data_IF_893709820523
#
_entry.id   IF_893709820523
#
_cell.length_a   1.000
_cell.length_b   1.000
_cell.length_c   1.000
_cell.angle_alpha   90.00
_cell.angle_beta   90.00
_cell.angle_gamma   90.00
#
_symmetry.space_group_name_H-M   'P 1'
#
loop_
_entity.id
_entity.type
_entity.pdbx_description
1 polymer ?
#
# COMPACT_ATOMS: atom_id res chain seq x y z
N UNK A 1 11.55 -18.33 3.16
CA UNK A 1 11.54 -17.90 2.22
C UNK A 1 11.66 -19.11 0.87
N UNK A 2 11.25 -18.91 -0.18
CA UNK A 2 11.40 -19.90 -1.84
C UNK A 2 12.93 -19.10 -2.42
N UNK A 3 13.83 -19.68 -2.78
CA UNK A 3 15.00 -19.36 -3.92
C UNK A 3 15.02 -18.21 -4.75
N UNK A 4 13.54 -18.20 -5.27
CA UNK A 4 12.96 -17.16 -6.15
C UNK A 4 12.60 -15.83 -6.28
N UNK A 5 12.51 -15.82 -4.70
CA UNK A 5 11.34 -14.80 -4.34
C UNK A 5 12.84 -13.73 -3.56
N UNK A 6 14.16 -14.68 -2.51
CA UNK A 6 15.34 -14.11 -2.89
C UNK A 6 16.22 -13.33 -3.94
N UNK A 7 15.99 -13.61 -5.01
CA UNK A 7 16.55 -12.91 -6.39
C UNK A 7 15.94 -11.39 -6.17
N UNK A 8 14.58 -11.83 -6.12
CA UNK A 8 13.38 -10.01 -6.92
C UNK A 8 13.97 -9.69 -5.47
N UNK A 9 14.38 -9.53 -3.80
CA UNK A 9 14.90 -9.22 -2.93
C UNK A 9 16.14 -8.44 -3.46
N UNK A 10 16.69 -9.62 -3.69
CA UNK A 10 18.37 -8.74 -4.10
C UNK A 10 18.41 -8.19 -4.62
N UNK A 11 18.02 -8.16 -6.09
CA UNK A 11 17.77 -7.08 -7.38
C UNK A 11 17.02 -5.21 -6.39
N UNK A 12 15.96 -5.91 -6.03
CA UNK A 12 15.47 -4.35 -5.06
C UNK A 12 16.86 -3.56 -4.53
N UNK A 13 17.14 -4.60 -3.72
CA UNK A 13 18.23 -3.68 -2.27
C UNK A 13 19.07 -3.28 -4.02
N UNK A 14 19.74 -4.05 -4.47
CA UNK A 14 20.96 -3.37 -5.76
C UNK A 14 20.35 -1.82 -6.20
N UNK A 15 19.05 -1.79 -6.40
CA UNK A 15 18.58 -0.90 -7.62
C UNK A 15 18.82 0.65 -6.10
N UNK A 16 17.97 0.22 -4.48
CA UNK A 16 18.10 0.87 -3.91
C UNK A 16 19.53 1.21 -3.80
N UNK A 17 20.62 1.03 -3.79
CA UNK A 17 21.94 0.97 -2.82
C UNK A 17 22.30 1.87 -4.06
N UNK A 18 22.00 1.29 -5.39
CA UNK A 18 22.63 2.46 -6.30
C UNK A 18 21.92 3.99 -6.49
N UNK A 19 20.74 4.20 -5.94
CA UNK A 19 19.53 5.38 -5.69
C UNK A 19 20.43 5.96 -4.52
N UNK A 20 20.90 5.17 -4.00
CA UNK A 20 21.38 5.69 -2.45
C UNK A 20 23.16 6.22 -2.88
N UNK A 21 23.92 6.06 -3.82
CA UNK A 21 25.24 6.36 -4.10
C UNK A 21 24.95 7.09 -4.90
N UNK A 22 24.25 7.23 -6.01
CA UNK A 22 23.54 8.67 -7.01
C UNK A 22 23.32 9.69 -6.04
N UNK A 23 22.56 9.80 -5.30
CA UNK A 23 21.64 10.67 -4.17
C UNK A 23 23.14 11.60 -3.29
N UNK A 24 24.48 10.24 -3.11
CA UNK A 24 25.38 10.61 -1.98
C UNK A 24 25.03 11.21 -1.14
N UNK A 25 24.58 11.12 0.31
CA UNK A 25 24.45 12.14 1.33
C UNK A 25 26.01 13.04 1.98
N UNK A 26 25.93 14.11 2.24
CA UNK A 26 27.17 14.68 2.99
C UNK A 26 27.31 13.84 4.38
N UNK A 27 28.75 13.40 4.50
CA UNK A 27 29.17 12.57 5.47
C UNK A 27 28.74 12.81 7.03
N UNK A 28 28.83 14.74 7.18
CA UNK A 28 28.66 14.82 8.47
C UNK A 28 27.32 14.68 8.63
N UNK A 29 26.30 15.01 7.88
CA UNK A 29 24.83 14.10 8.11
C UNK A 29 24.45 13.06 8.12
N UNK A 30 25.06 12.20 7.05
CA UNK A 30 25.55 10.70 7.85
C UNK A 30 26.09 9.96 9.03
N UNK A 31 27.08 10.65 9.69
CA UNK A 31 27.60 10.79 11.11
C UNK A 31 26.50 10.96 11.89
N UNK A 32 25.87 12.39 11.70
CA UNK A 32 25.01 12.78 12.97
C UNK A 32 23.71 11.98 13.09
N UNK A 33 23.55 10.99 12.02
CA UNK A 33 22.31 10.43 11.99
C UNK A 33 22.67 8.72 12.38
N UNK A 34 24.16 8.47 12.39
CA UNK A 34 24.44 7.17 12.92
C UNK A 34 24.79 7.58 14.71
N UNK A 35 25.28 8.69 14.83
CA UNK A 35 25.48 9.01 16.59
C UNK A 35 24.10 8.56 17.08
N UNK A 36 22.96 9.38 16.24
CA UNK A 36 21.35 8.79 16.91
C UNK A 36 21.20 7.91 16.74
N UNK A 37 21.22 6.93 15.69
CA UNK A 37 21.28 5.75 15.92
C UNK A 37 21.47 5.13 16.67
N UNK A 38 22.83 5.03 17.14
CA UNK A 38 23.80 4.39 18.40
C UNK A 38 23.18 4.37 19.47
N UNK A 39 22.58 5.24 20.02
CA UNK A 39 22.20 5.89 21.46
C UNK A 39 23.11 6.24 22.15
N UNK A 40 23.83 5.89 21.95
CA UNK A 40 25.51 5.90 23.79
C UNK A 40 25.92 4.38 22.95
N UNK A 41 25.37 3.51 22.36
CA UNK A 41 26.11 2.17 21.87
C UNK A 41 26.88 2.62 21.42
N UNK A 42 28.43 1.74 22.00
CA UNK A 42 29.72 1.93 20.72
C UNK A 42 29.64 1.07 19.70
N UNK A 43 30.00 1.92 18.33
CA UNK A 43 29.46 1.53 17.10
C UNK A 43 30.44 0.52 17.26
N UNK A 44 31.47 0.10 17.76
CA UNK A 44 32.27 -2.00 17.39
C UNK A 44 31.30 -2.30 18.27
N UNK A 45 30.15 -2.09 18.85
CA UNK A 45 29.98 -3.51 19.68
C UNK A 45 28.50 -3.36 18.47
N UNK A 46 28.01 -2.39 18.16
CA UNK A 46 26.58 -2.39 17.10
C UNK A 46 26.79 -3.13 15.96
N UNK A 47 28.07 -3.07 14.99
CA UNK A 47 28.50 -3.69 14.35
C UNK A 47 28.66 -5.24 14.45
N UNK A 48 29.49 -5.67 15.18
CA UNK A 48 30.02 -6.92 15.97
C UNK A 48 28.33 -7.94 15.77
N UNK A 49 27.59 -6.93 16.88
CA UNK A 49 26.22 -7.90 16.92
C UNK A 49 25.61 -8.23 15.73
N UNK A 50 25.90 -7.28 14.56
CA UNK A 50 24.99 -7.31 13.65
C UNK A 50 25.83 -7.84 12.53
N UNK A 51 27.28 -8.22 12.35
CA UNK A 51 28.19 -8.78 11.31
C UNK A 51 27.97 -7.70 10.43
N UNK A 52 28.19 -6.10 10.31
CA UNK A 52 28.05 -4.99 9.81
C UNK A 52 29.33 -4.96 9.85
N UNK A 53 30.12 -4.27 8.46
CA UNK A 53 30.70 -2.89 8.69
C UNK A 53 30.62 -1.63 8.72
N UNK A 54 31.53 -0.72 8.69
CA UNK A 54 31.32 0.93 8.43
C UNK A 54 30.19 1.34 7.55
N UNK A 55 30.50 0.51 6.17
CA UNK A 55 29.75 0.47 4.52
C UNK A 55 28.54 0.49 4.48
N UNK A 56 28.30 -1.02 5.94
CA UNK A 56 27.05 -1.18 6.01
C UNK A 56 25.74 -0.28 6.99
N UNK A 57 26.23 0.18 7.79
CA UNK A 57 26.07 0.83 8.88
C UNK A 57 26.12 2.31 8.06
N UNK A 58 26.64 3.22 7.20
CA UNK A 58 26.38 3.95 6.76
C UNK A 58 25.50 4.04 5.47
N UNK A 59 25.59 2.66 4.73
CA UNK A 59 24.38 2.34 3.41
C UNK A 59 22.62 2.38 3.95
N UNK A 60 22.99 1.40 5.74
CA UNK A 60 21.36 1.73 6.07
C UNK A 60 21.02 3.05 6.69
N UNK A 61 21.92 3.45 6.89
CA UNK A 61 21.25 5.60 8.06
C UNK A 61 20.92 6.01 6.40
N UNK A 62 21.88 6.00 5.28
CA UNK A 62 21.62 6.99 4.42
C UNK A 62 20.19 6.45 3.11
N UNK A 63 19.98 5.37 3.00
CA UNK A 63 18.95 4.67 2.01
C UNK A 63 17.70 4.85 1.98
N UNK A 64 17.66 5.45 3.49
CA UNK A 64 15.74 5.81 3.68
C UNK A 64 15.77 7.07 2.98
N UNK A 65 16.98 8.47 3.51
CA UNK A 65 16.59 9.57 2.98
C UNK A 65 16.57 9.81 1.65
N UNK A 66 18.17 9.04 1.08
CA UNK A 66 18.12 8.85 -0.30
C UNK A 66 17.20 8.86 -1.15
N UNK A 67 16.63 7.67 -1.12
CA UNK A 67 15.21 7.03 -2.00
C UNK A 67 14.65 8.10 -1.51
N UNK A 68 13.96 9.22 -0.17
CA UNK A 68 13.20 9.98 -0.34
C UNK A 68 13.38 11.28 -1.00
N UNK A 69 14.57 11.59 -0.89
CA UNK A 69 15.13 12.96 -2.34
C UNK A 69 14.95 12.21 -3.47
N UNK A 70 15.59 11.62 -3.75
CA UNK A 70 14.96 10.83 -5.12
C UNK A 70 13.82 10.66 -5.95
N UNK A 71 13.10 10.17 -4.66
CA UNK A 71 11.70 10.20 -5.00
C UNK A 71 11.02 11.87 -5.24
N UNK A 72 11.10 12.46 -4.32
CA UNK A 72 11.03 13.99 -4.16
C UNK A 72 11.41 14.41 -5.57
N UNK A 73 12.55 14.78 -5.84
CA UNK A 73 12.77 15.34 -7.65
C UNK A 73 12.05 14.43 -8.69
N UNK A 74 11.99 13.12 -8.59
CA UNK A 74 11.52 12.26 -9.78
C UNK A 74 10.04 11.98 -9.84
N UNK A 75 9.42 12.21 -8.31
CA UNK A 75 7.84 11.67 -8.59
C UNK A 75 7.00 12.82 -7.90
N UNK A 76 7.76 13.92 -7.53
CA UNK A 76 7.32 15.22 -6.64
C UNK A 76 6.62 16.12 -7.76
N UNK A 77 7.51 16.71 -8.49
CA UNK A 77 6.85 17.49 -9.98
C UNK A 77 5.56 16.84 -10.25
N UNK A 78 4.58 17.55 -10.56
CA UNK A 78 3.04 16.96 -11.06
C UNK A 78 1.90 15.98 -10.31
N UNK A 79 2.40 15.59 -8.72
CA UNK A 79 1.97 15.04 -8.26
C UNK A 79 0.76 15.32 -7.17
N UNK A 80 0.39 16.81 -7.41
CA UNK A 80 -0.92 17.51 -6.71
C UNK A 80 -2.04 17.20 -7.96
N UNK A 81 -1.75 17.34 -9.14
CA UNK A 81 -2.35 17.13 -10.90
C UNK A 81 -2.65 15.78 -10.47
N UNK A 82 -1.89 14.90 -10.17
CA UNK A 82 -1.97 13.19 -9.95
C UNK A 82 -3.04 12.54 -9.05
N UNK A 83 -2.98 13.57 -8.19
CA UNK A 83 -4.00 13.33 -7.30
C UNK A 83 -5.40 13.74 -7.52
N UNK A 84 -5.65 14.65 -7.68
CA UNK A 84 -6.29 15.63 -8.68
C UNK A 84 -7.12 14.60 -9.89
N UNK A 85 -6.66 14.09 -10.61
CA UNK A 85 -6.64 12.34 -12.04
C UNK A 85 -7.29 11.75 -11.36
N UNK A 86 -6.91 11.16 -10.06
CA UNK A 86 -7.22 9.83 -9.77
C UNK A 86 -8.44 9.68 -9.17
N UNK A 87 -9.70 11.00 -9.28
CA UNK A 87 -11.20 10.98 -8.83
C UNK A 87 -11.32 10.00 -7.60
N UNK A 88 -11.01 10.67 -6.57
CA UNK A 88 -10.96 10.34 -5.13
C UNK A 88 -10.48 8.98 -5.15
N UNK A 89 -9.03 8.24 -5.87
CA UNK A 89 -9.22 7.26 -5.77
C UNK A 89 -8.44 6.91 -4.54
N UNK A 90 -8.13 7.97 -3.98
CA UNK A 90 -7.53 7.97 -2.64
C UNK A 90 -8.38 8.16 -0.81
N UNK A 91 -9.36 8.08 -1.86
CA UNK A 91 -10.71 8.42 -0.48
C UNK A 91 -10.73 6.93 0.43
N UNK A 92 -11.00 6.89 1.73
CA UNK A 92 -10.86 6.04 2.36
C UNK A 92 -12.14 5.61 2.86
N UNK A 93 -12.52 4.40 2.12
CA UNK A 93 -13.84 3.36 2.18
C UNK A 93 -13.79 2.10 3.43
N UNK A 94 -15.05 2.14 4.36
CA UNK A 94 -15.39 1.30 5.03
C UNK A 94 -16.64 0.56 4.63
N UNK A 95 -16.56 -0.46 4.53
CA UNK A 95 -17.87 -1.26 3.98
C UNK A 95 -18.09 -2.49 4.73
N UNK A 96 -18.94 -3.15 4.78
CA UNK A 96 -19.40 -4.53 4.96
C UNK A 96 -19.52 -5.43 4.09
N UNK A 97 -19.26 -6.74 3.89
CA UNK A 97 -19.65 -7.50 2.94
C UNK A 97 -19.66 -9.13 3.55
N UNK A 98 -20.99 -9.69 2.82
CA UNK A 98 -21.75 -10.64 3.09
C UNK A 98 -21.11 -11.75 1.82
N UNK A 99 -20.83 -12.67 1.78
CA UNK A 99 -20.92 -13.50 0.45
C UNK A 99 -21.03 -14.80 1.10
N UNK A 100 -21.99 -15.77 -0.09
CA UNK A 100 -22.91 -16.89 0.26
C UNK A 100 -22.52 -17.58 -1.24
N UNK A 101 -22.72 -19.33 -1.06
CA UNK A 101 -22.92 -19.49 -2.88
C UNK A 101 -24.14 -19.86 -3.49
N UNK A 102 -24.98 -19.97 -2.07
CA UNK A 102 -26.56 -20.39 -2.09
C UNK A 102 -27.62 -18.81 -2.50
N UNK A 103 -27.86 -18.20 -3.99
CA UNK A 103 -28.75 -17.75 -4.48
C UNK A 103 -29.84 -16.89 -3.41
N UNK A 104 -30.39 -18.13 -2.96
CA UNK A 104 -31.21 -18.43 -2.02
C UNK A 104 -31.38 -17.88 -1.19
N UNK A 105 -30.27 -18.54 -0.27
CA UNK A 105 -30.10 -17.63 1.10
C UNK A 105 -29.25 -16.53 1.23
N UNK A 106 -28.66 -16.07 -0.16
CA UNK A 106 -28.36 -14.48 -0.09
C UNK A 106 -29.40 -13.68 -0.08
N UNK A 107 -31.18 -14.28 -0.56
CA UNK A 107 -31.75 -13.40 -1.17
C UNK A 107 -32.68 -13.27 0.18
N UNK A 108 -32.68 -14.51 0.76
CA UNK A 108 -33.47 -14.33 2.18
C UNK A 108 -32.38 -13.67 3.38
N UNK A 109 -31.00 -13.61 3.62
CA UNK A 109 -30.78 -12.55 4.30
C UNK A 109 -30.62 -11.06 3.99
N UNK A 110 -30.56 -11.03 2.58
CA UNK A 110 -31.18 -9.53 2.35
C UNK A 110 -32.48 -8.55 2.78
N UNK A 111 -33.40 -9.95 2.94
CA UNK A 111 -34.56 -9.30 3.01
C UNK A 111 -34.40 -8.89 4.79
N UNK A 112 -34.01 -10.33 5.37
CA UNK A 112 -33.81 -10.14 6.58
C UNK A 112 -33.02 -8.74 6.90
N UNK A 113 -32.01 -8.40 6.35
CA UNK A 113 -30.96 -7.03 6.98
C UNK A 113 -32.07 -6.34 6.88
N UNK A 114 -32.58 -6.29 5.16
CA UNK A 114 -33.54 -4.88 5.07
C UNK A 114 -34.62 -4.64 5.81
N UNK A 115 -35.63 -5.33 6.81
CA UNK A 115 -36.69 -5.69 7.48
C UNK A 115 -36.12 -5.48 8.95
N UNK A 116 -34.86 -5.42 9.22
CA UNK A 116 -33.94 -5.73 10.47
C UNK A 116 -34.05 -6.60 11.39
N UNK A 117 -34.37 -7.62 11.11
CA UNK A 117 -34.76 -8.78 11.41
C UNK A 117 -33.07 -9.53 12.39
N UNK A 118 -32.60 -9.04 11.57
CA UNK A 118 -31.14 -9.47 11.48
C UNK A 118 -30.11 -8.53 11.20
N UNK A 119 -28.63 -8.18 12.02
CA UNK A 119 -27.53 -7.05 11.63
C UNK A 119 -27.38 -8.05 10.52
N UNK A 120 -26.28 -6.89 9.87
CA UNK A 120 -25.43 -7.53 8.84
C UNK A 120 -24.31 -8.28 9.36
N UNK A 121 -23.96 -7.61 10.59
CA UNK A 121 -22.95 -8.07 11.57
C UNK A 121 -23.37 -9.65 11.81
N UNK A 122 -24.03 -9.73 12.31
CA UNK A 122 -24.77 -11.24 12.69
C UNK A 122 -24.79 -12.21 11.51
N UNK A 123 -25.36 -11.64 10.41
CA UNK A 123 -25.79 -12.20 9.36
C UNK A 123 -24.48 -12.77 8.44
N UNK A 124 -23.05 -11.91 8.54
CA UNK A 124 -21.83 -12.29 7.92
C UNK A 124 -21.16 -13.78 8.89
N UNK A 125 -21.29 -13.13 10.23
CA UNK A 125 -20.72 -13.89 10.92
C UNK A 125 -21.45 -15.46 10.74
N UNK A 126 -22.60 -15.18 10.98
CA UNK A 126 -23.07 -16.80 11.13
C UNK A 126 -23.23 -17.73 9.82
N UNK A 127 -23.47 -16.65 8.87
CA UNK A 127 -23.36 -17.19 6.85
C UNK A 127 -22.66 -16.83 6.29
N UNK A 128 -21.64 -15.89 6.27
CA UNK A 128 -20.46 -15.42 5.53
C UNK A 128 -19.59 -16.69 5.21
N UNK A 129 -19.56 -16.71 4.01
CA UNK A 129 -18.49 -18.33 3.67
C UNK A 129 -17.33 -17.23 3.47
N UNK A 130 -16.65 -15.82 3.21
CA UNK A 130 -15.35 -15.23 2.97
C UNK A 130 -14.33 -15.42 4.39
N UNK A 131 -13.22 -14.56 4.18
CA UNK A 131 -12.91 -14.59 5.23
C UNK A 131 -13.23 -13.42 6.25
N UNK A 132 -13.78 -12.35 5.75
CA UNK A 132 -14.18 -11.21 6.11
C UNK A 132 -15.28 -11.66 7.30
N UNK A 133 -15.53 -13.05 7.15
CA UNK A 133 -16.85 -13.34 8.13
C UNK A 133 -16.37 -13.48 9.80
N UNK A 134 -15.27 -13.64 9.70
CA UNK A 134 -14.23 -13.47 10.62
C UNK A 134 -14.54 -11.62 11.70
N UNK A 135 -14.09 -10.99 10.66
CA UNK A 135 -14.76 -9.72 11.05
C UNK A 135 -15.67 -9.20 10.88
N UNK A 136 -16.68 -10.03 10.99
CA UNK A 136 -18.21 -9.66 10.87
C UNK A 136 -18.37 -9.47 9.51
N UNK A 137 -17.92 -9.28 8.65
CA UNK A 137 -17.53 -8.62 6.97
C UNK A 137 -17.60 -7.08 7.10
N UNK A 138 -17.15 -6.42 8.34
CA UNK A 138 -16.31 -5.45 8.02
C UNK A 138 -14.91 -4.86 7.24
N UNK A 139 -14.48 -4.28 6.49
CA UNK A 139 -13.14 -4.12 5.45
C UNK A 139 -12.99 -2.91 5.71
N UNK A 140 -11.89 -2.39 6.06
CA UNK A 140 -11.76 -1.08 5.42
C UNK A 140 -11.00 -0.60 7.57
N UNK A 141 -10.35 0.63 7.59
CA UNK A 141 -10.23 1.69 5.89
C UNK A 141 -9.22 1.35 5.54
N UNK A 142 -9.61 1.64 3.85
CA UNK A 142 -8.48 1.41 3.03
C UNK A 142 -8.85 2.71 1.68
N UNK A 143 -7.74 2.71 1.12
CA UNK A 143 -8.23 3.65 -0.43
C UNK A 143 -8.86 2.67 -1.59
N UNK A 144 -10.15 3.72 -1.75
CA UNK A 144 -11.22 2.44 -2.70
C UNK A 144 -10.45 2.51 -3.87
N UNK A 145 -9.64 3.06 -4.31
CA UNK A 145 -8.70 3.39 -5.42
C UNK A 145 -8.02 1.35 -5.63
N UNK A 146 -7.63 0.87 -4.73
CA UNK A 146 -7.26 -0.51 -4.24
C UNK A 146 -7.99 -1.74 -4.18
N UNK A 147 -9.53 -1.67 -4.25
CA UNK A 147 -10.39 -2.35 -4.36
C UNK A 147 -10.47 -3.13 -6.35
N UNK A 148 -10.61 -4.34 -5.71
CA UNK A 148 -10.59 -4.82 -6.95
C UNK A 148 -11.53 -5.88 -6.90
N UNK A 149 -12.45 -5.87 -7.91
CA UNK A 149 -12.13 -5.53 -8.94
C UNK A 149 -12.38 -4.13 -9.06
N UNK A 150 -12.05 -3.32 -10.34
CA UNK A 150 -12.38 -1.79 -10.20
C UNK A 150 -13.89 -1.41 -10.28
N UNK A 151 -14.66 -2.39 -10.74
CA UNK A 151 -16.39 -1.90 -10.95
C UNK A 151 -17.03 -2.45 -9.33
N UNK A 152 -16.15 -2.41 -8.33
CA UNK A 152 -16.41 -2.80 -7.40
C UNK A 152 -16.45 -1.45 -6.55
N UNK A 153 -15.27 -0.63 -6.61
CA UNK A 153 -15.42 1.03 -6.47
C UNK A 153 -16.45 1.82 -6.84
N UNK A 154 -16.51 1.45 -7.95
CA UNK A 154 -17.71 2.70 -8.93
C UNK A 154 -19.42 2.14 -8.04
N UNK A 155 -19.61 0.61 -7.73
CA UNK A 155 -20.56 0.20 -7.14
C UNK A 155 -20.88 0.53 -5.71
N UNK A 156 -20.13 0.88 -4.94
CA UNK A 156 -19.81 1.27 -3.65
C UNK A 156 -19.93 2.53 -3.67
N UNK A 157 -19.17 3.24 -4.59
CA UNK A 157 -19.37 4.61 -4.44
C UNK A 157 -20.86 5.49 -5.11
N UNK A 158 -21.43 4.54 -5.55
CA UNK A 158 -23.17 4.55 -6.14
C UNK A 158 -24.20 4.23 -5.08
N UNK A 159 -23.70 3.90 -3.61
CA UNK A 159 -24.26 3.72 -2.70
C UNK A 159 -24.40 4.53 -1.57
N UNK A 160 -25.37 5.27 -0.60
CA UNK A 160 -25.37 5.63 -0.11
C UNK A 160 -24.81 5.34 1.65
N UNK A 161 -24.23 6.16 2.43
CA UNK A 161 -23.47 5.49 4.25
C UNK A 161 -24.83 4.76 4.64
N UNK A 162 -24.59 3.04 5.00
CA UNK A 162 -25.53 2.61 5.72
C UNK A 162 -26.38 1.90 4.75
N UNK A 163 -26.43 2.33 3.25
CA UNK A 163 -27.45 1.57 2.49
C UNK A 163 -26.82 0.00 1.82
N UNK A 164 -27.58 -0.52 1.83
CA UNK A 164 -27.08 -1.90 1.26
C UNK A 164 -27.44 -1.66 -0.27
N UNK A 165 -26.61 -3.09 -0.81
CA UNK A 165 -27.17 -3.31 -2.47
C UNK A 165 -28.29 -4.80 -2.38
N UNK A 166 -28.88 -4.54 -3.58
CA UNK A 166 -29.39 -6.25 -3.50
C UNK A 166 -28.03 -6.97 -3.83
N UNK A 167 -28.29 -8.21 -3.50
CA UNK A 167 -27.33 -9.21 -3.87
C UNK A 167 -26.92 -9.25 -5.25
N UNK A 168 -25.76 -9.31 -5.41
CA UNK A 168 -24.89 -9.43 -6.50
C UNK A 168 -24.07 -10.33 -6.94
N UNK A 169 -24.42 -11.03 -8.54
CA UNK A 169 -23.45 -12.55 -8.63
C UNK A 169 -22.11 -12.07 -9.19
N UNK A 170 -21.11 -13.22 -8.38
CA UNK A 170 -19.92 -12.63 -9.04
C UNK A 170 -19.26 -13.84 -8.86
N UNK A 171 -19.07 -14.28 -10.16
CA UNK A 171 -18.44 -15.82 -10.08
C UNK A 171 -19.40 -16.67 -9.66
N UNK A 172 -19.05 -17.94 -8.81
CA UNK A 172 -19.68 -18.86 -8.02
C UNK A 172 -20.54 -18.24 -6.37
N UNK A 173 -20.22 -16.91 -6.18
CA UNK A 173 -20.55 -16.05 -5.06
C UNK A 173 -21.47 -15.11 -5.19
N UNK A 174 -22.97 -14.71 -4.53
CA UNK A 174 -23.39 -14.03 -4.10
C UNK A 174 -23.23 -13.05 -3.33
N UNK A 175 -23.00 -12.00 -3.34
CA UNK A 175 -22.50 -10.80 -2.31
C UNK A 175 -23.24 -9.49 -2.03
N UNK A 176 -23.70 -9.34 -0.84
CA UNK A 176 -23.89 -7.94 -0.13
C UNK A 176 -23.25 -7.23 -0.10
N UNK A 177 -23.24 -5.91 -0.56
CA UNK A 177 -22.42 -4.91 0.14
C UNK A 177 -23.11 -3.87 0.71
N UNK A 178 -22.99 -3.38 2.14
CA UNK A 178 -23.27 -2.05 2.31
C UNK A 178 -22.33 -0.98 2.77
N UNK A 179 -22.05 0.43 2.18
CA UNK A 179 -21.16 0.98 2.24
C UNK A 179 -21.54 1.42 4.01
N UNK A 180 -20.48 1.50 4.69
CA UNK A 180 -20.74 1.99 5.86
C UNK A 180 -20.04 3.44 6.52
N UNK A 181 -18.50 4.30 5.56
CA UNK A 181 -18.23 5.59 5.09
C UNK A 181 -17.61 5.33 4.01
N UNK A 182 -17.71 6.72 3.81
CA UNK A 182 -16.61 7.00 2.69
C UNK A 182 -16.19 8.50 2.75
N UNK A 183 -14.91 8.37 3.10
CA UNK A 183 -14.28 9.87 3.86
C UNK A 183 -13.56 10.53 2.65
N UNK A 184 -13.57 11.69 2.00
CA UNK A 184 -12.41 11.88 0.93
C UNK A 184 -11.06 11.99 1.06
N UNK A 185 -10.11 12.11 0.40
CA UNK A 185 -8.72 12.11 0.57
C UNK A 185 -8.41 14.00 0.79
N UNK A 186 -7.66 14.18 1.04
CA UNK A 186 -7.12 15.37 0.88
C UNK A 186 -5.26 15.54 0.53
N UNK A 187 -4.78 16.16 -0.30
CA UNK A 187 -3.76 16.35 -0.59
C UNK A 187 -3.32 17.06 0.31
N UNK A 188 -2.39 16.43 1.58
CA UNK A 188 -1.78 16.89 2.72
C UNK A 188 -0.54 16.28 2.57
N UNK A 189 0.61 17.00 3.37
CA UNK A 189 2.01 16.18 3.52
C UNK A 189 2.20 14.87 3.42
N UNK A 190 1.12 14.05 4.33
CA UNK A 190 1.23 12.65 4.46
C UNK A 190 0.68 11.91 3.21
N UNK A 191 -0.36 12.40 2.73
CA UNK A 191 -0.57 12.07 1.15
C UNK A 191 0.59 12.45 0.13
N UNK A 192 1.24 13.25 -0.12
CA UNK A 192 1.90 13.52 -0.21
C UNK A 192 3.27 12.75 -0.23
N UNK A 193 3.76 12.45 1.12
CA UNK A 193 4.50 11.36 1.58
C UNK A 193 4.16 9.74 0.72
N UNK A 194 2.85 9.68 1.12
CA UNK A 194 2.70 7.82 0.18
C UNK A 194 2.40 8.04 -0.97
N UNK A 195 1.67 9.21 -1.43
CA UNK A 195 2.09 8.77 -3.00
C UNK A 195 3.58 8.99 -4.00
N UNK A 196 4.36 9.70 -3.42
CA UNK A 196 6.00 9.45 -3.54
C UNK A 196 6.55 8.10 -3.35
N UNK A 197 6.46 7.54 -2.29
CA UNK A 197 6.49 6.01 -1.49
C UNK A 197 6.08 5.22 -2.53
N UNK A 198 4.93 5.20 -2.90
CA UNK A 198 4.06 4.18 -4.03
C UNK A 198 4.65 4.78 -5.30
N UNK A 199 4.63 5.66 -5.73
CA UNK A 199 5.27 6.13 -6.83
C UNK A 199 6.97 5.18 -6.83
N UNK A 200 7.52 6.03 -6.21
CA UNK A 200 8.98 4.79 -5.97
C UNK A 200 8.73 3.22 -5.68
N UNK A 201 7.76 2.73 -5.31
CA UNK A 201 7.73 1.37 -5.31
C UNK A 201 7.50 0.65 -6.38
N UNK A 202 6.65 1.23 -7.05
CA UNK A 202 6.33 0.91 -8.75
C UNK A 202 7.42 1.21 -9.75
N UNK A 203 8.35 2.41 -9.13
CA UNK A 203 9.34 2.25 -10.21
C UNK A 203 10.39 1.05 -9.67
N UNK A 204 10.87 1.18 -8.62
CA UNK A 204 11.75 -0.04 -8.53
C UNK A 204 11.04 -1.87 -8.62
N UNK A 205 9.44 -1.91 -8.77
CA UNK A 205 9.07 -2.96 -9.03
C UNK A 205 9.18 -3.26 -10.39
N UNK A 206 9.25 -2.06 -11.00
CA UNK A 206 9.42 -2.10 -12.69
C UNK A 206 10.41 -2.65 -13.38
N UNK A 207 11.72 -1.70 -12.57
CA UNK A 207 13.22 -2.06 -12.92
C UNK A 207 13.59 -3.41 -12.37
N UNK A 208 13.13 -4.02 -11.20
CA UNK A 208 13.82 -5.45 -10.75
C UNK A 208 12.88 -5.95 -11.76
N UNK A 209 11.84 -6.20 -12.01
CA UNK A 209 10.71 -6.83 -13.66
C UNK A 209 11.98 -6.98 -14.80
N UNK A 210 12.17 -6.13 -15.19
CA UNK A 210 12.93 -6.14 -16.24
C UNK A 210 13.97 -6.78 -16.36
N UNK A 211 14.84 -6.24 -14.98
CA UNK A 211 16.12 -6.95 -14.84
C UNK A 211 16.03 -8.61 -15.04
N UNK A 212 14.81 -9.01 -14.38
CA UNK A 212 14.52 -10.43 -14.43
C UNK A 212 14.25 -10.93 -15.64
N UNK A 213 13.85 -10.17 -16.80
CA UNK A 213 13.55 -10.42 -17.82
C UNK A 213 15.10 -10.32 -19.05
N UNK A 214 15.63 -9.61 -18.10
CA UNK A 214 16.98 -9.52 -19.12
C UNK A 214 16.89 -8.34 -20.23
N UNK A 215 16.50 -7.27 -19.60
CA UNK A 215 16.59 -6.29 -20.24
C UNK A 215 17.26 -5.07 -19.66
N UNK A 216 17.85 -4.17 -20.59
CA UNK A 216 18.46 -3.03 -20.42
C UNK A 216 17.75 -2.12 -19.28
N UNK A 217 17.84 -1.67 -18.46
CA UNK A 217 17.80 -0.57 -17.36
C UNK A 217 17.95 1.26 -17.90
N UNK A 218 17.16 2.12 -18.46
CA UNK A 218 17.67 3.39 -18.16
C UNK A 218 18.18 3.67 -16.88
N UNK A 219 19.14 4.32 -17.37
CA UNK A 219 20.71 5.13 -16.07
C UNK A 219 19.38 5.84 -15.38
N UNK A 220 19.92 5.51 -13.87
CA UNK A 220 19.40 6.44 -13.21
C UNK A 220 20.04 8.01 -13.00
N UNK A 221 19.04 8.99 -12.68
CA UNK A 221 19.60 10.59 -13.16
C UNK A 221 19.11 11.29 -11.79
N UNK A 222 20.08 11.84 -11.31
CA UNK A 222 19.88 12.91 -10.02
C UNK A 222 20.80 14.26 -10.15
N UNK A 223 19.72 15.20 -9.80
CA UNK A 223 20.08 16.40 -9.51
C UNK A 223 20.67 17.43 -8.53
N UNK A 224 21.65 17.01 -7.82
CA UNK A 224 21.97 18.12 -6.74
C UNK A 224 21.91 19.30 -6.59
N UNK A 225 20.80 19.84 -6.04
CA UNK A 225 20.84 21.20 -6.08
C UNK A 225 22.57 21.93 -5.08
N UNK A 226 22.69 22.53 -6.01
CA UNK A 226 24.01 23.27 -5.78
C UNK A 226 23.64 24.20 -4.34
#
# INVERSE_FOLDING_TARGET
MRRLELQSTLLKRLEEEAITELVALPDDWAEERIVSLLDGTPRLEYLEARGWTDQDLRMHVCRPEALQRFAEQHFGPGLEEQFLASRGAHDQIIYSLLRVRDPALARELWIRIEERETTFSEAAQSFGEGPEAARKGLIGPMPIGQLAPPQLAEHLRSLQPGRMSSPKTMGEWHVLFRLEQLTPARFDASMRKSMLQSSLDAFLAARVKQRLEGQSLEALTYHRDS
#
